data_IF_729010565638
#
_entry.id   IF_729010565638
#
_cell.length_a   1.000
_cell.length_b   1.000
_cell.length_c   1.000
_cell.angle_alpha   90.00
_cell.angle_beta   90.00
_cell.angle_gamma   90.00
#
_symmetry.space_group_name_H-M   'P 1'
#
loop_
_entity.id
_entity.type
_entity.pdbx_description
1 polymer ?
#
# COMPACT_ATOMS: atom_id res chain seq x y z
N UNK A 1 -13.79 2.79 -1.63
CA UNK A 1 -13.87 4.15 -1.25
C UNK A 1 -12.60 4.52 -0.45
N UNK A 2 -12.69 4.22 0.69
CA UNK A 2 -11.77 4.72 1.59
C UNK A 2 -9.91 4.84 1.24
N UNK A 3 -10.07 3.55 0.54
CA UNK A 3 -8.72 3.79 0.12
C UNK A 3 -8.57 5.23 -1.19
N UNK A 4 -9.17 5.46 -1.76
CA UNK A 4 -8.98 6.51 -2.91
C UNK A 4 -9.29 7.97 -2.10
N UNK A 5 -10.21 7.64 -1.20
CA UNK A 5 -10.36 9.06 0.23
C UNK A 5 -8.66 9.44 0.57
N UNK A 6 -7.84 8.28 1.05
CA UNK A 6 -6.96 8.39 1.76
C UNK A 6 -5.22 8.91 0.45
N UNK A 7 -5.84 8.82 -0.61
CA UNK A 7 -4.68 9.59 -1.85
C UNK A 7 -5.30 10.64 -1.55
N UNK A 8 -4.22 11.56 -1.59
CA UNK A 8 -4.33 13.23 -2.03
C UNK A 8 -3.95 13.44 -2.96
N UNK A 9 -4.83 14.48 -3.69
CA UNK A 9 -4.55 15.02 -4.66
C UNK A 9 -3.28 15.95 -4.88
N UNK A 10 -2.29 15.11 -4.97
CA UNK A 10 -0.73 15.45 -5.70
C UNK A 10 -1.03 15.31 -7.27
N UNK A 11 0.14 15.99 -7.90
CA UNK A 11 0.36 16.02 -9.40
C UNK A 11 0.31 14.98 -9.75
N UNK A 12 1.68 13.75 -9.02
CA UNK A 12 1.94 12.71 -9.56
C UNK A 12 1.44 11.30 -8.70
N UNK A 13 1.89 11.30 -7.70
CA UNK A 13 1.70 10.34 -6.14
C UNK A 13 0.17 10.90 -5.71
N UNK A 14 -0.83 10.50 -6.82
CA UNK A 14 -2.17 10.40 -6.36
C UNK A 14 -2.89 9.28 -7.03
N UNK A 15 -4.38 8.83 -6.51
CA UNK A 15 -5.01 7.95 -6.54
C UNK A 15 -4.92 7.32 -7.83
N UNK A 16 -4.82 8.44 -9.28
CA UNK A 16 -4.70 7.87 -10.77
C UNK A 16 -3.37 7.05 -10.40
N UNK A 17 -2.48 7.38 -10.19
CA UNK A 17 -0.71 6.46 -9.99
C UNK A 17 -1.59 5.16 -9.77
N UNK A 18 -2.09 5.16 -8.02
CA UNK A 18 -1.94 3.96 -7.49
C UNK A 18 -3.30 3.25 -8.66
N UNK A 19 -4.57 3.57 -9.12
CA UNK A 19 -4.63 3.03 -10.45
C UNK A 19 -4.05 2.00 -11.96
N UNK A 20 -2.77 3.22 -11.76
CA UNK A 20 -1.85 2.39 -13.10
C UNK A 20 -1.01 1.46 -12.71
N UNK A 21 -0.54 1.69 -11.30
CA UNK A 21 0.30 0.50 -10.87
C UNK A 21 -0.31 -0.62 -10.52
N UNK A 22 -1.24 -1.13 -9.86
CA UNK A 22 -2.59 -2.18 -9.70
C UNK A 22 -2.66 -2.60 -10.64
N UNK A 23 -3.56 -1.83 -11.70
CA UNK A 23 -3.82 -1.93 -13.48
C UNK A 23 -2.60 -2.85 -14.07
N UNK A 24 -1.16 -2.29 -13.64
CA UNK A 24 -0.23 -2.96 -14.59
C UNK A 24 -0.01 -4.23 -13.64
N UNK A 25 0.10 -4.38 -12.49
CA UNK A 25 0.38 -5.21 -11.68
C UNK A 25 -1.01 -6.36 -12.23
N UNK A 26 -2.08 -6.31 -12.47
CA UNK A 26 -3.10 -7.35 -13.16
C UNK A 26 -2.44 -7.75 -14.05
N UNK A 27 -2.39 -6.59 -14.74
CA UNK A 27 -2.01 -7.11 -16.33
C UNK A 27 -0.78 -8.32 -16.49
N UNK A 28 0.34 -8.25 -15.99
CA UNK A 28 1.63 -8.79 -15.25
C UNK A 28 0.79 -10.18 -15.07
N UNK A 29 -0.04 -10.27 -13.96
CA UNK A 29 -0.87 -11.02 -13.15
C UNK A 29 -1.09 -12.62 -14.52
N UNK A 30 -1.60 -11.64 -15.71
CA UNK A 30 -2.21 -12.07 -16.53
C UNK A 30 -1.20 -12.64 -17.89
N UNK A 31 -0.33 -11.48 -17.98
CA UNK A 31 0.79 -12.03 -19.12
C UNK A 31 1.35 -13.13 -19.09
N UNK A 32 2.13 -12.85 -18.08
CA UNK A 32 3.12 -13.68 -16.68
C UNK A 32 2.43 -14.91 -16.97
N UNK A 33 1.23 -15.33 -16.59
CA UNK A 33 0.38 -16.56 -15.94
C UNK A 33 1.36 -16.13 -14.57
N UNK A 34 1.08 -15.87 -13.98
CA UNK A 34 1.52 -15.75 -12.33
C UNK A 34 0.70 -16.79 -11.15
N UNK A 35 -0.52 -17.16 -11.65
CA UNK A 35 -1.66 -17.96 -11.17
C UNK A 35 -1.05 -19.36 -11.28
N UNK A 36 -0.05 -19.74 -12.24
CA UNK A 36 0.87 -20.66 -12.52
C UNK A 36 1.95 -21.51 -11.45
N UNK A 37 2.00 -20.30 -10.72
CA UNK A 37 3.42 -19.86 -10.30
C UNK A 37 3.20 -19.96 -8.54
N UNK A 38 2.17 -19.14 -8.47
CA UNK A 38 1.80 -18.22 -6.93
C UNK A 38 0.35 -18.63 -6.55
N UNK A 39 0.45 -18.83 -5.19
CA UNK A 39 -0.72 -18.87 -4.46
C UNK A 39 -1.68 -17.77 -4.66
N UNK A 40 -3.04 -18.38 -4.25
CA UNK A 40 -4.37 -16.95 -4.65
C UNK A 40 -4.16 -16.25 -3.52
N UNK A 41 -3.40 -16.36 -2.11
CA UNK A 41 -2.72 -15.64 -1.07
C UNK A 41 -1.83 -14.51 -1.86
N UNK A 42 -0.87 -14.93 -1.84
CA UNK A 42 0.37 -14.45 -3.22
C UNK A 42 -0.42 -12.84 -3.62
N UNK A 43 -0.88 -13.75 -5.08
CA UNK A 43 -1.60 -13.10 -5.61
C UNK A 43 -2.97 -11.61 -5.38
N UNK A 44 -3.44 -11.82 -4.26
CA UNK A 44 -4.01 -11.23 -3.22
C UNK A 44 -3.07 -9.71 -2.60
N UNK A 45 -1.93 -10.43 -2.00
CA UNK A 45 -0.97 -9.34 -1.86
C UNK A 45 -0.24 -8.51 -2.68
N UNK A 46 0.08 -9.19 -3.94
CA UNK A 46 0.70 -8.44 -4.87
C UNK A 46 -0.84 -7.17 -5.17
N UNK A 47 -1.77 -7.52 -5.70
CA UNK A 47 -2.91 -6.93 -6.21
C UNK A 47 -2.73 -5.60 -4.54
N UNK A 48 -3.31 -6.05 -3.38
CA UNK A 48 -3.70 -5.62 -2.39
C UNK A 48 -2.11 -4.50 -1.81
N UNK A 49 -1.36 -4.68 -2.27
CA UNK A 49 0.13 -4.17 -1.66
C UNK A 49 0.53 -2.79 -3.01
N UNK A 50 -0.19 -3.18 -4.28
CA UNK A 50 0.31 -2.48 -5.77
C UNK A 50 -1.01 -1.10 -4.98
N UNK A 51 -2.36 -1.47 -4.50
CA UNK A 51 -3.12 -0.63 -4.44
C UNK A 51 -3.31 0.17 -2.51
N UNK A 52 -2.37 0.22 -2.22
CA UNK A 52 -2.03 0.77 -0.84
C UNK A 52 -0.57 1.59 -0.94
N UNK A 53 -0.09 1.35 -1.72
CA UNK A 53 1.60 1.64 -1.59
C UNK A 53 2.23 2.95 -1.53
N UNK A 54 1.49 3.96 -1.71
CA UNK A 54 1.51 5.35 -1.87
C UNK A 54 0.66 6.32 -1.14
N UNK A 55 -0.34 5.00 -0.05
CA UNK A 55 -1.15 6.09 0.74
C UNK A 55 -0.98 7.38 1.55
N UNK A 56 -1.63 8.18 1.66
CA UNK A 56 -1.52 9.39 2.34
C UNK A 56 0.19 9.90 1.65
N UNK A 57 0.70 9.53 0.83
CA UNK A 57 1.63 10.60 -0.01
C UNK A 57 1.73 11.90 0.21
N UNK A 58 2.63 12.49 1.04
CA UNK A 58 2.43 14.15 0.92
C UNK A 58 3.37 15.24 -0.52
N UNK A 59 3.39 14.67 -1.61
CA UNK A 59 4.35 14.68 -2.36
C UNK A 59 5.74 15.11 -2.64
N UNK A 60 6.36 15.13 -1.76
CA UNK A 60 7.82 15.14 -1.48
C UNK A 60 8.21 13.91 -0.70
N UNK A 61 9.57 13.55 -1.41
CA UNK A 61 10.35 12.24 -0.95
C UNK A 61 11.12 12.52 0.09
N UNK A 62 11.05 10.87 0.90
CA UNK A 62 12.18 10.97 1.75
C UNK A 62 13.38 11.68 1.84
N UNK A 63 13.86 12.39 0.73
CA UNK A 63 15.24 13.00 1.07
C UNK A 63 14.52 14.51 1.77
N UNK A 64 13.66 14.93 1.11
CA UNK A 64 12.83 16.12 1.64
C UNK A 64 12.43 16.05 3.11
N UNK A 65 11.96 14.38 3.60
CA UNK A 65 11.32 14.43 5.07
C UNK A 65 12.32 14.45 5.67
N UNK A 66 13.37 13.30 5.12
CA UNK A 66 14.84 13.89 6.23
C UNK A 66 15.04 15.18 6.70
N UNK A 67 15.75 15.91 5.31
CA UNK A 67 16.19 17.20 5.33
C UNK A 67 16.02 17.84 6.17
N UNK A 68 14.50 18.07 6.00
CA UNK A 68 13.55 19.25 6.65
C UNK A 68 13.30 18.53 8.45
N UNK A 69 13.44 17.47 8.34
CA UNK A 69 13.13 16.54 9.92
C UNK A 69 11.85 17.11 10.19
N UNK A 70 10.91 16.80 8.92
CA UNK A 70 9.58 16.52 9.52
C UNK A 70 8.97 15.40 10.19
N UNK A 71 8.20 15.37 10.72
CA UNK A 71 7.08 14.38 11.66
C UNK A 71 7.30 13.42 11.30
N UNK A 72 6.98 12.90 10.11
CA UNK A 72 7.21 11.23 9.26
C UNK A 72 8.84 10.95 9.53
N UNK A 73 9.83 11.63 8.92
CA UNK A 73 10.73 11.63 9.27
C UNK A 73 11.61 11.47 10.69
N UNK A 74 11.13 12.03 11.71
CA UNK A 74 11.24 11.85 13.20
C UNK A 74 10.63 10.45 13.71
N UNK A 75 9.55 10.32 13.25
CA UNK A 75 8.56 8.88 13.59
C UNK A 75 9.44 7.89 13.17
N UNK A 76 9.84 7.93 11.67
CA UNK A 76 10.46 7.33 11.26
C UNK A 76 11.78 6.44 11.24
N UNK A 77 12.28 7.49 12.01
CA UNK A 77 14.01 7.53 12.49
C UNK A 77 14.81 7.35 11.12
N UNK A 78 14.58 8.40 10.04
CA UNK A 78 14.83 8.29 8.79
C UNK A 78 15.04 7.34 8.26
N UNK A 79 14.52 5.83 8.08
CA UNK A 79 14.37 4.95 7.55
C UNK A 79 12.69 4.70 6.79
N UNK A 80 12.89 4.65 5.54
CA UNK A 80 11.97 5.03 4.67
C UNK A 80 10.91 5.57 4.96
N UNK A 81 10.61 6.71 5.53
CA UNK A 81 9.37 7.31 6.36
C UNK A 81 8.27 7.28 5.64
N UNK A 82 8.29 7.42 4.45
CA UNK A 82 7.17 7.43 3.42
C UNK A 82 6.34 5.82 3.08
N UNK A 83 7.24 4.90 3.01
CA UNK A 83 6.86 3.81 2.44
C UNK A 83 6.56 3.10 4.11
N UNK A 84 6.94 3.22 4.81
CA UNK A 84 6.26 2.75 6.64
C UNK A 84 5.26 3.27 6.94
N UNK A 85 4.74 5.14 6.34
CA UNK A 85 3.62 5.53 6.59
C UNK A 85 2.66 5.04 5.53
N UNK A 86 3.09 4.79 4.23
CA UNK A 86 1.82 4.33 3.16
C UNK A 86 1.26 2.66 3.73
N UNK A 87 2.31 1.91 4.20
CA UNK A 87 2.17 0.66 4.89
C UNK A 87 1.37 0.92 6.24
N UNK A 88 1.33 1.84 7.41
CA UNK A 88 0.85 2.10 8.30
C UNK A 88 -0.73 2.66 8.32
N UNK A 89 -1.11 3.56 7.31
CA UNK A 89 -2.51 3.58 6.96
C UNK A 89 -3.12 2.54 6.16
N UNK A 90 -2.68 1.78 5.63
CA UNK A 90 -3.00 1.17 4.67
C UNK A 90 -3.76 -0.10 5.73
N UNK A 91 -2.59 -0.59 6.79
CA UNK A 91 -3.81 -1.69 8.07
C UNK A 91 -4.17 -0.67 9.36
N UNK A 92 -4.35 0.88 9.02
CA UNK A 92 -5.52 1.47 9.97
C UNK A 92 -6.59 1.16 9.08
N UNK A 93 -6.47 1.38 7.65
CA UNK A 93 -7.75 0.98 6.78
C UNK A 93 -8.72 -0.16 7.25
N UNK A 94 -7.65 -1.32 6.93
CA UNK A 94 -7.98 -2.48 7.10
C UNK A 94 -8.14 -2.88 8.52
N UNK A 95 -8.00 -2.30 9.44
CA UNK A 95 -7.99 -2.02 10.90
C UNK A 95 -9.83 -2.08 11.71
N UNK A 96 -10.41 -1.28 10.66
CA UNK A 96 -11.71 -0.85 10.70
C UNK A 96 -12.55 -1.80 10.22
N UNK A 97 -13.57 -2.52 10.64
CA UNK A 97 -14.59 -3.59 10.63
C UNK A 97 -15.46 -3.70 9.01
N UNK A 98 -15.55 -2.16 8.66
CA UNK A 98 -16.37 -1.70 7.54
C UNK A 98 -15.45 -2.13 6.34
N UNK A 99 -14.57 -1.66 6.47
CA UNK A 99 -13.56 -1.93 5.47
C UNK A 99 -12.16 -3.13 5.11
N UNK A 100 -12.32 -3.75 5.81
CA UNK A 100 -11.73 -5.34 6.82
C UNK A 100 -11.86 -6.13 5.41
N UNK A 101 -11.18 -6.25 4.09
CA UNK A 101 -11.39 -7.26 2.89
C UNK A 101 -10.96 -8.68 4.08
N UNK A 102 -9.88 -8.55 4.96
CA UNK A 102 -9.53 -9.88 5.30
C UNK A 102 -9.85 -10.41 6.65
N UNK A 103 -11.19 -9.50 6.54
CA UNK A 103 -12.53 -10.34 7.97
C UNK A 103 -12.33 -11.44 8.35
N UNK A 104 -12.85 -12.13 7.09
CA UNK A 104 -12.78 -13.64 7.26
C UNK A 104 -11.12 -15.03 6.99
N UNK A 105 -10.35 -14.12 7.16
CA UNK A 105 -9.43 -14.61 6.97
C UNK A 105 -8.45 -15.02 8.16
N UNK A 106 -8.24 -16.95 8.46
CA UNK A 106 -7.80 -16.94 9.63
C UNK A 106 -6.44 -16.18 9.49
N UNK A 107 -6.11 -16.30 11.52
CA UNK A 107 -4.97 -15.56 11.78
C UNK A 107 -3.37 -15.74 11.10
N UNK A 108 -3.18 -17.10 10.75
CA UNK A 108 -2.28 -17.19 10.65
C UNK A 108 -1.95 -17.00 9.01
N UNK A 109 -2.81 -17.01 8.21
CA UNK A 109 -2.94 -16.77 7.01
C UNK A 109 -2.83 -14.59 6.77
N UNK A 110 -3.42 -14.04 7.74
CA UNK A 110 -3.67 -12.71 7.95
C UNK A 110 -2.18 -12.37 8.06
N UNK A 111 -1.56 -13.00 9.24
CA UNK A 111 0.08 -12.43 9.44
C UNK A 111 0.95 -13.20 8.52
N UNK A 112 1.00 -13.49 7.20
CA UNK A 112 1.38 -14.01 6.11
C UNK A 112 1.14 -12.97 5.24
N UNK A 113 -0.18 -12.70 5.17
CA UNK A 113 -0.71 -11.40 4.30
C UNK A 113 0.34 -9.99 4.63
N UNK A 114 0.45 -10.05 6.11
CA UNK A 114 1.02 -8.31 6.55
C UNK A 114 2.08 -8.36 6.75
N UNK A 115 3.23 -9.53 6.63
CA UNK A 115 4.66 -10.26 7.08
C UNK A 115 5.35 -9.10 5.69
#
# INVERSE_FOLDING_TARGET
>A
LCVQENYRNNPFHNFRHCFCVTQMMYGMIHLCKLWERMTTEDLGILLTAAVCHDLDHPGYNNTYQINARTELAIRYNDISPLENHHCAVAFQILSNPETNIFAYVDKDTFKRIRA
#
